data_IF_827955968369
#
_entry.id   IF_827955968369
#
_cell.length_a   1.000
_cell.length_b   1.000
_cell.length_c   1.000
_cell.angle_alpha   90.00
_cell.angle_beta   90.00
_cell.angle_gamma   90.00
#
_symmetry.space_group_name_H-M   'P 1'
#
loop_
_entity.id
_entity.type
_entity.pdbx_description
1 polymer ?
#
# COMPACT_ATOMS: atom_id res chain seq x y z
N UNK A 1 24.92 7.12 14.30
CA UNK A 1 24.28 8.24 15.16
C UNK A 1 23.21 8.39 14.76
N UNK A 2 22.15 8.37 15.85
CA UNK A 2 20.91 8.68 15.93
C UNK A 2 20.62 10.55 15.52
N UNK A 3 19.53 10.64 15.11
CA UNK A 3 19.83 12.37 14.09
C UNK A 3 19.06 12.78 15.53
N UNK A 4 19.81 13.79 15.83
CA UNK A 4 18.62 14.56 16.68
C UNK A 4 17.02 15.69 16.66
N UNK A 5 17.64 15.90 15.10
CA UNK A 5 16.72 16.72 14.42
C UNK A 5 15.96 15.94 13.23
N UNK A 6 15.09 16.29 13.03
CA UNK A 6 14.23 15.90 11.44
C UNK A 6 13.24 17.04 10.90
N UNK A 7 13.11 17.24 9.63
CA UNK A 7 11.93 18.15 9.39
C UNK A 7 10.80 17.23 9.17
N UNK A 8 10.99 16.02 9.19
CA UNK A 8 9.58 15.35 9.13
C UNK A 8 10.27 14.27 10.04
N UNK A 9 9.15 13.41 10.84
CA UNK A 9 9.37 12.53 11.65
C UNK A 9 7.83 11.45 11.55
N UNK A 10 7.93 10.56 11.06
CA UNK A 10 6.81 9.72 10.55
C UNK A 10 7.16 8.53 11.69
N UNK A 11 5.99 8.05 12.09
CA UNK A 11 5.69 7.13 13.26
C UNK A 11 5.06 6.00 12.71
N UNK A 12 5.70 5.09 12.78
CA UNK A 12 5.73 3.69 12.71
C UNK A 12 6.14 2.90 10.63
N UNK A 13 6.21 2.19 10.78
CA UNK A 13 6.98 1.68 9.64
C UNK A 13 6.35 0.69 8.42
N UNK A 14 5.33 0.43 8.97
CA UNK A 14 3.73 0.00 8.14
C UNK A 14 3.87 0.70 6.58
N UNK A 15 3.05 0.12 5.78
CA UNK A 15 3.16 0.41 4.20
C UNK A 15 2.62 2.18 4.17
N UNK A 16 1.81 2.15 5.35
CA UNK A 16 1.41 3.62 5.21
C UNK A 16 2.54 4.61 5.10
N UNK A 17 3.58 4.46 6.34
CA UNK A 17 4.44 4.87 6.88
C UNK A 17 5.74 5.09 5.64
N UNK A 18 6.28 4.00 5.43
CA UNK A 18 7.08 3.80 4.31
C UNK A 18 6.72 4.07 2.95
N UNK A 19 5.40 4.67 2.40
CA UNK A 19 5.29 4.70 1.60
C UNK A 19 5.03 6.59 1.94
N UNK A 20 4.74 6.86 2.99
CA UNK A 20 4.29 8.25 3.14
C UNK A 20 6.35 8.88 3.05
N UNK A 21 7.27 8.20 3.45
CA UNK A 21 8.70 8.62 3.22
C UNK A 21 9.27 8.11 1.59
N UNK A 22 9.05 7.45 1.21
CA UNK A 22 9.10 7.79 -0.31
C UNK A 22 9.03 8.51 -0.76
N UNK A 23 7.39 8.69 -0.79
CA UNK A 23 6.68 10.04 -1.79
C UNK A 23 7.51 11.51 -1.01
N UNK A 24 7.18 11.37 0.04
CA UNK A 24 8.08 12.86 0.59
C UNK A 24 9.36 12.79 0.17
N UNK A 25 10.40 12.02 -0.12
CA UNK A 25 11.23 11.83 -0.59
C UNK A 25 11.55 11.86 -2.12
N UNK A 26 10.58 11.53 -2.45
CA UNK A 26 10.65 11.67 -4.13
C UNK A 26 9.78 12.87 -4.67
N UNK A 27 9.61 13.88 -3.82
CA UNK A 27 9.07 15.15 -3.66
C UNK A 27 10.01 16.24 -3.23
N UNK A 28 11.16 15.53 -3.20
CA UNK A 28 12.74 16.36 -3.04
C UNK A 28 12.81 16.92 -1.52
N UNK A 29 11.80 16.39 -0.30
CA UNK A 29 12.02 16.39 1.07
C UNK A 29 13.44 15.59 1.40
N UNK A 30 14.22 15.94 1.96
CA UNK A 30 15.51 15.13 2.32
C UNK A 30 15.16 15.02 4.01
N UNK A 31 15.28 15.05 4.83
CA UNK A 31 15.45 14.86 6.35
C UNK A 31 13.89 14.84 7.05
N UNK A 32 14.15 13.29 6.68
CA UNK A 32 12.52 12.66 7.03
C UNK A 32 13.25 11.21 7.46
N UNK A 33 12.60 11.10 8.82
CA UNK A 33 13.19 9.87 9.54
C UNK A 33 11.65 9.24 9.94
N UNK A 34 11.63 8.31 9.88
CA UNK A 34 10.67 6.81 9.92
C UNK A 34 11.00 6.17 11.21
N UNK A 35 10.54 6.15 12.60
CA UNK A 35 10.34 5.12 13.68
C UNK A 35 9.55 4.42 13.77
N UNK A 36 10.23 3.25 14.11
CA UNK A 36 9.61 1.81 14.35
C UNK A 36 9.42 1.05 15.83
N UNK A 37 8.31 0.94 16.38
CA UNK A 37 8.85 0.38 17.58
C UNK A 37 9.54 -1.30 17.83
N UNK A 38 8.85 -2.03 16.85
CA UNK A 38 8.85 -3.33 16.65
C UNK A 38 10.37 -3.80 15.20
N UNK A 39 10.59 -4.93 15.20
CA UNK A 39 11.71 -5.38 14.94
C UNK A 39 11.62 -4.75 12.93
N UNK A 40 12.33 -4.47 12.27
CA UNK A 40 11.90 -4.36 10.83
C UNK A 40 11.01 -5.65 10.35
N UNK A 41 10.75 -5.05 9.31
CA UNK A 41 9.67 -6.09 8.62
C UNK A 41 8.74 -6.90 9.73
N UNK A 42 8.82 -6.68 10.56
CA UNK A 42 8.08 -7.55 11.75
C UNK A 42 7.00 -6.72 13.12
N UNK A 43 6.61 -5.70 11.96
CA UNK A 43 6.26 -4.58 12.83
C UNK A 43 5.23 -4.75 14.00
N UNK A 44 4.17 -6.05 13.39
CA UNK A 44 2.72 -6.77 14.15
C UNK A 44 1.63 -5.82 13.93
N UNK A 45 2.08 -4.65 13.45
CA UNK A 45 0.44 -3.53 12.71
C UNK A 45 -0.11 -4.10 11.42
N UNK A 46 -0.96 -3.66 11.53
CA UNK A 46 -1.82 -3.70 9.83
C UNK A 46 -1.36 -4.31 8.72
N UNK A 47 -0.25 -3.71 8.47
CA UNK A 47 0.51 -4.33 7.25
C UNK A 47 1.19 -6.03 7.60
N UNK A 48 1.50 -6.34 8.43
CA UNK A 48 1.58 -8.36 8.66
C UNK A 48 0.65 -8.51 8.53
N UNK A 49 -0.50 -8.07 9.15
CA UNK A 49 -1.86 -8.90 9.17
C UNK A 49 -2.28 -8.92 7.67
N UNK A 50 -2.19 -8.01 6.52
CA UNK A 50 -2.91 -8.02 5.38
C UNK A 50 -2.56 -9.03 4.48
N UNK A 51 -3.66 -9.32 3.75
CA UNK A 51 -3.43 -10.62 2.96
C UNK A 51 -2.68 -10.24 1.78
N UNK A 52 -2.49 -9.17 1.39
CA UNK A 52 -1.72 -8.75 -0.14
C UNK A 52 -2.51 -8.86 -0.94
N UNK A 53 -3.49 -8.59 -0.84
CA UNK A 53 -4.65 -8.60 -2.08
C UNK A 53 -4.79 -7.49 -2.14
N UNK A 54 -4.74 -6.49 -3.65
CA UNK A 54 -5.36 -5.60 -4.36
C UNK A 54 -5.98 -5.43 -5.34
N UNK A 55 -7.07 -4.77 -4.96
CA UNK A 55 -8.39 -4.88 -5.85
C UNK A 55 -8.33 -3.56 -6.23
N UNK A 56 -8.62 -3.99 -7.86
CA UNK A 56 -8.46 -2.16 -8.68
C UNK A 56 -10.31 -1.65 -8.69
N UNK A 57 -10.80 -2.84 -9.02
CA UNK A 57 -12.66 -2.69 -8.84
C UNK A 57 -13.19 -2.29 -7.75
N UNK A 58 -13.44 -0.89 -7.39
CA UNK A 58 -14.22 -0.49 -6.28
C UNK A 58 -15.53 0.54 -6.65
N UNK A 59 -16.37 0.34 -5.49
CA UNK A 59 -17.68 1.01 -5.87
C UNK A 59 -17.35 2.79 -5.49
N UNK A 60 -16.21 3.26 -4.88
CA UNK A 60 -15.68 4.48 -5.18
C UNK A 60 -14.82 4.55 -6.33
N UNK A 61 -14.99 5.46 -7.04
CA UNK A 61 -14.31 5.66 -8.13
C UNK A 61 -13.03 6.66 -7.53
N UNK A 62 -12.88 7.05 -6.44
CA UNK A 62 -11.60 7.71 -6.32
C UNK A 62 -10.49 6.61 -5.16
N UNK A 63 -11.46 5.72 -4.72
CA UNK A 63 -10.41 4.20 -4.00
C UNK A 63 -9.93 3.33 -5.15
N UNK A 64 -11.03 3.42 -6.63
CA UNK A 64 -10.61 2.33 -7.65
C UNK A 64 -9.35 3.38 -8.54
N UNK A 65 -9.18 4.65 -8.46
CA UNK A 65 -7.91 5.32 -8.84
C UNK A 65 -7.02 5.11 -8.08
N UNK A 66 -6.83 5.02 -6.56
CA UNK A 66 -5.82 5.44 -5.33
C UNK A 66 -5.39 3.51 -5.75
N UNK A 67 -6.59 2.67 -5.69
CA UNK A 67 -5.77 1.01 -6.40
C UNK A 67 -4.59 1.07 -7.18
N UNK A 68 -5.43 1.52 -8.49
CA UNK A 68 -4.56 1.59 -9.45
C UNK A 68 -3.60 2.14 -9.65
N UNK A 69 -3.26 3.49 -9.19
CA UNK A 69 -1.77 4.19 -8.38
C UNK A 69 -1.06 3.06 -7.65
N UNK A 70 -1.79 2.62 -7.01
CA UNK A 70 -1.10 1.57 -5.95
C UNK A 70 -0.90 -0.22 -6.51
N UNK A 71 -1.27 -0.44 -7.37
CA UNK A 71 -0.63 -1.64 -8.68
C UNK A 71 0.52 -0.50 -9.63
N UNK A 72 0.44 0.31 -10.06
CA UNK A 72 1.52 0.62 -10.84
C UNK A 72 2.90 1.09 -9.92
N UNK A 73 2.62 1.01 -9.05
CA UNK A 73 3.88 1.57 -7.93
C UNK A 73 4.45 0.38 -7.55
N UNK A 74 3.28 -1.19 -7.18
CA UNK A 74 3.33 -1.89 -7.02
C UNK A 74 4.74 -3.23 -7.61
N UNK A 75 3.79 -2.74 -8.92
CA UNK A 75 4.68 -3.40 -10.12
C UNK A 75 6.20 -2.72 -10.58
N UNK A 76 6.58 -1.89 -10.41
CA UNK A 76 7.54 -1.05 -10.69
C UNK A 76 8.79 -0.72 -9.42
N UNK A 77 8.12 -1.86 -8.29
CA UNK A 77 8.78 -2.24 -7.21
C UNK A 77 9.71 -3.47 -7.81
N UNK A 78 10.78 -4.05 -6.96
CA UNK A 78 12.08 -5.67 -6.94
C UNK A 78 12.56 -5.42 -5.76
N UNK A 79 12.72 -6.62 -5.23
CA UNK A 79 13.48 -6.75 -3.91
C UNK A 79 14.55 -7.80 -4.31
N UNK A 80 15.55 -7.58 -4.20
CA UNK A 80 16.69 -8.10 -5.15
C UNK A 80 16.39 -9.17 -6.23
N UNK A 81 16.23 -8.65 -7.38
CA UNK A 81 15.78 -8.89 -8.28
C UNK A 81 14.04 -9.83 -8.75
N UNK A 82 13.84 -10.10 -7.39
CA UNK A 82 12.19 -10.39 -7.44
C UNK A 82 11.09 -9.40 -7.37
N UNK A 83 9.95 -9.22 -7.82
CA UNK A 83 8.79 -8.38 -8.05
C UNK A 83 8.00 -8.53 -7.16
N UNK A 84 7.94 -7.39 -6.60
CA UNK A 84 7.35 -7.24 -4.90
C UNK A 84 5.85 -7.33 -5.14
N UNK A 85 5.15 -7.69 -6.49
CA UNK A 85 3.68 -7.71 -6.96
C UNK A 85 3.60 -8.19 -8.08
N UNK A 86 2.79 -9.52 -7.79
CA UNK A 86 2.19 -10.59 -8.94
C UNK A 86 0.59 -10.46 -9.50
N UNK A 87 0.82 -9.85 -10.96
CA UNK A 87 -0.46 -9.50 -11.48
C UNK A 87 -1.53 -11.27 -11.59
N UNK A 88 -1.67 -11.72 -10.64
CA UNK A 88 -2.48 -13.16 -11.07
C UNK A 88 -4.15 -12.48 -10.75
N UNK A 89 -4.61 -11.71 -11.21
CA UNK A 89 -5.85 -11.21 -11.18
C UNK A 89 -6.82 -11.87 -10.14
N UNK A 90 -8.04 -11.41 -10.01
CA UNK A 90 -9.22 -11.74 -9.09
C UNK A 90 -10.68 -12.31 -9.97
N UNK A 91 -11.41 -12.86 -9.29
CA UNK A 91 -12.81 -13.31 -8.96
C UNK A 91 -13.17 -12.49 -7.95
N UNK A 92 -14.18 -12.07 -8.09
CA UNK A 92 -15.43 -11.57 -7.41
C UNK A 92 -16.78 -12.49 -7.68
N UNK A 93 -16.55 -13.34 -6.50
CA UNK A 93 -18.53 -14.48 -6.94
C UNK A 93 -19.32 -13.41 -5.86
N UNK A 94 -20.66 -13.72 -6.94
CA UNK A 94 -22.14 -13.31 -6.00
C UNK A 94 -22.61 -14.44 -5.92
N UNK A 95 -22.91 -14.42 -4.28
CA UNK A 95 -23.77 -15.61 -3.69
C UNK A 95 -24.89 -15.28 -4.04
N UNK A 96 -25.46 -14.04 -3.93
CA UNK A 96 -27.14 -13.18 -4.13
C UNK A 96 -27.44 -12.64 -5.38
N UNK A 97 -28.64 -12.73 -5.52
CA UNK A 97 -29.12 -11.57 -6.94
C UNK A 97 -28.90 -9.91 -6.34
N UNK A 98 -28.67 -9.80 -5.00
CA UNK A 98 -28.78 -8.35 -4.90
C UNK A 98 -26.90 -8.21 -4.98
N UNK A 99 -26.32 -9.07 -4.43
CA UNK A 99 -24.85 -9.20 -4.53
C UNK A 99 -24.41 -8.91 -6.18
N UNK A 100 -25.05 -9.68 -7.16
CA UNK A 100 -24.72 -9.49 -8.53
C UNK A 100 -25.14 -8.23 -9.05
N UNK A 101 -26.63 -7.53 -8.48
CA UNK A 101 -26.51 -5.91 -9.30
C UNK A 101 -25.98 -5.44 -8.71
N UNK A 102 -24.84 -5.22 -6.82
CA UNK A 102 -23.76 -4.80 -6.65
C UNK A 102 -22.66 -4.94 -7.52
N UNK A 103 -22.10 -6.02 -8.25
CA UNK A 103 -20.68 -5.98 -9.02
C UNK A 103 -21.16 -5.89 -9.92
N UNK A 104 -22.43 -5.89 -11.15
CA UNK A 104 -22.87 -4.96 -12.10
C UNK A 104 -22.38 -3.19 -12.30
N UNK A 105 -22.35 -2.54 -11.07
CA UNK A 105 -22.70 -1.73 -11.11
C UNK A 105 -21.20 -1.11 -10.45
N UNK A 106 -19.97 -2.21 -9.84
CA UNK A 106 -18.78 -1.50 -9.62
C UNK A 106 -17.97 -2.03 -11.17
N UNK A 107 -18.35 -2.28 -12.50
CA UNK A 107 -17.98 -2.84 -13.22
C UNK A 107 -18.28 -1.45 -15.18
#
# INVERSE_FOLDING_TARGET
>A
MIQDKAMVVIIGAGIVGCTTAYYLTKMGWRDVVVVEQGPLFETGGSTSHAPGLVFQVNASKILAEFAKDSVDLYSSLDLDGQPCWYPVGGIEVAWTQDRLEDLKRKV
#
